data_IF_502023049648
#
_entry.id   IF_502023049648
#
_cell.length_a   1.000
_cell.length_b   1.000
_cell.length_c   1.000
_cell.angle_alpha   90.00
_cell.angle_beta   90.00
_cell.angle_gamma   90.00
#
_symmetry.space_group_name_H-M   'P 1'
#
loop_
_entity.id
_entity.type
_entity.pdbx_description
1 polymer ?
#
# COMPACT_ATOMS: atom_id res chain seq x y z
N UNK A 1 51.61 47.48 -13.38
CA UNK A 1 50.35 47.18 -14.00
C UNK A 1 50.18 46.19 -14.73
N UNK A 2 49.33 45.27 -14.37
CA UNK A 2 47.95 44.92 -14.03
C UNK A 2 47.26 43.57 -13.46
N UNK A 3 46.51 43.29 -12.50
CA UNK A 3 45.97 42.59 -11.57
C UNK A 3 46.19 40.96 -12.30
N UNK A 4 46.95 39.97 -12.19
CA UNK A 4 46.69 38.95 -12.62
C UNK A 4 46.17 38.26 -11.25
N UNK A 5 45.78 38.70 -10.26
CA UNK A 5 45.26 37.77 -8.75
C UNK A 5 44.15 37.57 -8.31
N UNK A 6 42.52 37.98 -9.35
CA UNK A 6 41.44 38.32 -8.59
C UNK A 6 40.71 37.34 -9.77
N UNK A 7 41.00 36.94 -11.05
CA UNK A 7 39.95 35.88 -11.63
C UNK A 7 39.84 34.31 -11.09
N UNK A 8 41.19 34.07 -10.83
CA UNK A 8 41.22 32.20 -10.68
C UNK A 8 40.51 32.23 -9.20
N UNK A 9 40.20 33.06 -8.32
CA UNK A 9 39.38 33.64 -7.10
C UNK A 9 38.27 33.09 -7.28
N UNK A 10 37.77 34.33 -8.47
CA UNK A 10 36.38 33.99 -8.57
C UNK A 10 35.46 32.78 -9.08
N UNK A 11 36.27 31.91 -9.80
CA UNK A 11 35.67 31.04 -10.80
C UNK A 11 35.82 29.28 -9.86
N UNK A 12 36.50 29.54 -8.48
CA UNK A 12 36.02 28.28 -7.68
C UNK A 12 35.02 29.05 -6.48
N UNK A 13 34.75 29.73 -6.35
CA UNK A 13 33.51 30.50 -5.74
C UNK A 13 32.22 30.36 -6.66
N UNK A 14 32.13 29.83 -7.90
CA UNK A 14 31.28 29.76 -8.60
C UNK A 14 30.79 28.28 -8.71
N UNK A 15 31.71 27.22 -8.75
CA UNK A 15 31.45 25.69 -8.71
C UNK A 15 30.36 25.53 -7.48
N UNK A 16 30.27 25.94 -6.35
CA UNK A 16 29.73 25.93 -5.20
C UNK A 16 28.33 25.89 -5.65
N UNK A 17 27.66 26.76 -6.56
CA UNK A 17 26.28 27.51 -6.23
C UNK A 17 25.40 25.96 -7.49
N UNK A 18 25.08 25.34 -6.33
CA UNK A 18 23.62 24.13 -6.43
C UNK A 18 24.25 22.83 -7.00
N UNK A 19 24.39 22.40 -5.34
CA UNK A 19 24.21 21.01 -4.98
C UNK A 19 23.05 21.09 -4.40
N UNK A 20 21.49 21.23 -5.69
CA UNK A 20 20.06 21.05 -5.24
C UNK A 20 20.46 19.71 -4.53
N UNK A 21 19.80 19.91 -3.23
CA UNK A 21 19.43 18.35 -2.49
C UNK A 21 18.09 18.53 -2.61
N UNK A 22 17.68 17.81 -3.54
CA UNK A 22 16.40 17.57 -4.21
C UNK A 22 15.41 16.76 -2.76
N UNK A 23 15.19 17.80 -2.34
CA UNK A 23 14.60 17.23 -0.85
C UNK A 23 13.12 16.33 -1.25
N UNK A 24 13.03 15.39 -1.86
CA UNK A 24 12.49 14.12 -1.85
C UNK A 24 11.63 14.36 -0.75
N UNK A 25 10.49 14.92 -0.47
CA UNK A 25 9.59 14.93 0.55
C UNK A 25 9.55 12.73 0.76
N UNK A 26 10.18 12.46 1.84
CA UNK A 26 9.66 11.28 2.10
C UNK A 26 8.25 10.61 2.80
N UNK A 27 7.42 10.51 1.63
CA UNK A 27 6.23 10.16 2.30
C UNK A 27 6.06 9.31 3.79
N UNK A 28 5.27 10.53 4.74
CA UNK A 28 5.40 10.12 6.19
C UNK A 28 4.79 8.72 6.26
N UNK A 29 5.59 7.64 6.83
CA UNK A 29 5.10 6.51 6.83
C UNK A 29 3.26 6.38 7.86
N UNK A 30 2.71 5.44 7.88
CA UNK A 30 1.90 5.31 8.73
C UNK A 30 2.40 4.89 10.01
N UNK A 31 1.95 5.04 11.30
CA UNK A 31 2.51 4.35 12.18
C UNK A 31 1.26 3.53 12.70
N UNK A 32 1.61 2.24 13.04
CA UNK A 32 0.57 1.12 13.42
C UNK A 32 0.83 0.90 14.63
N UNK A 33 0.20 2.22 15.69
CA UNK A 33 -0.60 1.56 17.01
C UNK A 33 -1.24 0.17 17.06
N UNK A 34 -1.66 0.11 18.21
CA UNK A 34 -1.90 -0.69 18.87
C UNK A 34 -3.99 -0.73 18.63
N UNK A 35 -4.28 -0.17 17.90
CA UNK A 35 -5.12 0.07 17.36
C UNK A 35 -5.90 -0.97 16.22
N UNK A 36 -7.05 -1.70 16.28
CA UNK A 36 -7.25 -2.48 15.74
C UNK A 36 -7.63 -1.98 13.77
N UNK A 37 -7.65 -1.19 13.28
CA UNK A 37 -7.88 -0.40 12.35
C UNK A 37 -7.25 0.81 12.11
N UNK A 38 -6.60 1.20 11.01
CA UNK A 38 -6.09 2.52 10.11
C UNK A 38 -6.17 2.27 8.86
N UNK A 39 -6.36 3.93 8.74
CA UNK A 39 -7.08 4.48 7.26
C UNK A 39 -5.64 5.24 6.97
N UNK A 40 -5.09 5.15 5.59
CA UNK A 40 -4.06 5.46 4.87
C UNK A 40 -4.27 7.38 3.91
N UNK A 41 -5.54 8.38 4.89
CA UNK A 41 -5.30 9.70 4.72
C UNK A 41 -4.00 10.16 5.51
N UNK A 42 -3.63 10.80 4.38
CA UNK A 42 -1.81 11.87 4.50
C UNK A 42 -0.91 10.68 4.53
N UNK A 43 -0.67 9.57 3.75
CA UNK A 43 -0.10 8.74 3.95
C UNK A 43 0.02 7.98 2.50
N UNK A 44 -0.78 8.37 1.59
CA UNK A 44 -0.98 7.14 0.29
C UNK A 44 -0.49 8.39 -0.46
N UNK A 45 -0.03 7.95 -1.35
CA UNK A 45 0.30 8.14 -3.00
C UNK A 45 -0.41 7.59 -4.03
N UNK A 46 -0.26 7.87 -5.15
CA UNK A 46 -1.23 7.54 -6.43
C UNK A 46 -0.39 8.17 -7.71
N UNK A 47 -0.23 7.27 -8.44
CA UNK A 47 0.09 7.42 -9.99
C UNK A 47 -1.08 6.48 -11.03
N UNK A 48 -1.16 7.15 -11.94
CA UNK A 48 -1.75 6.90 -12.74
C UNK A 48 -1.11 6.22 -14.13
N UNK A 49 -1.15 5.13 -14.41
CA UNK A 49 -1.06 4.02 -16.05
C UNK A 49 -1.92 3.75 -16.76
N UNK A 50 -1.83 4.92 -18.31
CA UNK A 50 -3.01 4.88 -19.23
C UNK A 50 -2.51 3.86 -20.03
N UNK A 51 -1.25 3.25 -19.83
CA UNK A 51 -0.66 2.34 -20.49
C UNK A 51 -0.71 0.97 -19.91
N UNK A 52 -1.67 0.97 -18.77
CA UNK A 52 -1.68 -0.43 -17.82
C UNK A 52 -0.78 -1.60 -18.15
N UNK A 53 0.91 -0.64 -18.59
CA UNK A 53 2.35 -1.60 -18.51
C UNK A 53 3.22 -1.54 -17.72
N UNK A 54 2.68 -0.35 -16.98
CA UNK A 54 3.95 -0.30 -15.91
C UNK A 54 4.25 -1.86 -14.72
N UNK A 55 5.25 -1.83 -14.85
CA UNK A 55 5.72 -2.81 -13.90
C UNK A 55 6.34 -2.51 -12.55
N UNK A 56 6.23 -3.13 -11.65
CA UNK A 56 6.20 -2.54 -9.89
C UNK A 56 7.83 -1.98 -9.98
N UNK A 57 9.02 -2.87 -10.39
CA UNK A 57 10.06 -1.77 -10.36
C UNK A 57 10.15 -1.06 -11.41
N UNK A 58 9.26 -0.46 -12.65
CA UNK A 58 9.20 0.93 -12.96
C UNK A 58 8.46 1.81 -12.28
N UNK A 59 7.93 1.53 -11.80
CA UNK A 59 7.20 2.50 -10.76
C UNK A 59 7.74 2.90 -9.32
N UNK A 60 8.57 2.12 -8.76
CA UNK A 60 9.30 2.26 -7.87
C UNK A 60 10.24 3.54 -7.79
N UNK A 61 11.20 3.58 -9.14
CA UNK A 61 11.79 5.01 -9.21
C UNK A 61 11.19 6.18 -9.92
N UNK A 62 9.61 5.81 -9.99
CA UNK A 62 9.51 7.66 -10.43
C UNK A 62 9.21 8.49 -9.60
N UNK A 63 9.12 9.77 -9.65
CA UNK A 63 9.04 11.12 -9.13
C UNK A 63 7.71 11.49 -9.48
N UNK A 64 6.92 10.81 -10.21
CA UNK A 64 5.53 11.48 -10.52
C UNK A 64 4.34 11.43 -9.77
N UNK A 65 4.66 10.80 -8.76
CA UNK A 65 3.69 10.45 -7.78
C UNK A 65 2.94 11.53 -6.96
N UNK A 66 1.71 11.38 -7.22
CA UNK A 66 0.38 12.71 -6.51
C UNK A 66 0.30 12.38 -5.30
N UNK A 67 0.42 12.76 -4.17
CA UNK A 67 -0.14 12.64 -2.65
C UNK A 67 0.53 14.00 -2.26
N UNK A 68 0.43 13.53 -0.90
CA UNK A 68 -0.05 12.81 -0.25
C UNK A 68 -1.96 12.92 -0.26
N UNK A 69 -2.80 11.50 -0.56
CA UNK A 69 -4.19 11.82 -0.30
C UNK A 69 -4.54 11.79 0.97
N UNK A 70 -5.49 13.07 1.13
CA UNK A 70 -5.81 13.43 2.63
C UNK A 70 -7.28 12.89 2.66
N UNK A 71 -7.78 12.35 1.49
CA UNK A 71 -9.23 11.78 1.80
C UNK A 71 -8.95 10.15 1.92
N UNK A 72 -10.25 9.76 3.18
CA UNK A 72 -10.21 8.84 3.43
C UNK A 72 -10.31 7.36 2.39
N UNK A 73 -11.24 7.94 1.15
CA UNK A 73 -11.31 7.37 -0.22
C UNK A 73 -10.93 7.96 -0.99
N UNK A 74 -9.92 7.32 -2.00
CA UNK A 74 -9.81 7.66 -3.33
C UNK A 74 -10.53 7.74 -3.92
N UNK A 75 -11.58 8.78 -4.87
CA UNK A 75 -11.89 7.98 -5.91
C UNK A 75 -11.51 9.01 -7.42
N UNK A 76 -11.66 8.29 -8.65
CA UNK A 76 -11.07 8.48 -9.66
C UNK A 76 -11.70 8.74 -11.20
N UNK A 77 -13.45 8.01 -10.42
CA UNK A 77 -14.00 8.08 -11.33
C UNK A 77 -13.74 6.74 -12.30
N UNK A 78 -15.14 6.56 -13.45
CA UNK A 78 -14.73 5.50 -14.22
C UNK A 78 -13.52 5.99 -14.81
N UNK A 79 -12.17 4.86 -15.01
CA UNK A 79 -10.84 5.33 -16.15
C UNK A 79 -10.64 3.91 -16.58
N UNK A 80 -10.17 3.16 -17.84
CA UNK A 80 -8.91 2.70 -18.19
C UNK A 80 -8.06 2.03 -17.96
N UNK A 81 -7.12 2.99 -17.37
CA UNK A 81 -5.97 3.22 -16.53
C UNK A 81 -6.13 2.49 -15.71
N UNK A 82 -4.71 2.16 -15.39
CA UNK A 82 -4.09 1.19 -14.48
C UNK A 82 -3.69 2.20 -12.96
N UNK A 83 -4.26 1.96 -12.19
CA UNK A 83 -3.76 2.89 -10.49
C UNK A 83 -2.73 2.34 -9.90
N UNK A 84 -1.67 2.93 -9.60
CA UNK A 84 -1.05 2.32 -8.98
C UNK A 84 -0.44 3.23 -7.36
N UNK A 85 -0.76 2.98 -6.50
CA UNK A 85 -0.37 3.24 -5.22
C UNK A 85 0.67 2.83 -4.48
N UNK A 86 1.18 3.85 -3.36
CA UNK A 86 2.19 3.53 -3.02
C UNK A 86 2.28 4.15 -1.37
N UNK A 87 2.75 3.59 -0.43
CA UNK A 87 2.44 4.19 1.08
C UNK A 87 3.45 3.14 1.96
N UNK A 88 3.92 3.74 3.22
CA UNK A 88 4.73 2.72 3.66
C UNK A 88 4.28 2.66 5.22
N UNK A 89 4.14 1.81 5.84
CA UNK A 89 3.77 1.00 6.47
C UNK A 89 5.02 1.09 8.04
N UNK A 90 4.69 1.08 9.45
CA UNK A 90 5.92 1.30 10.23
C UNK A 90 5.11 0.18 11.44
N UNK A 91 5.63 -0.67 11.50
CA UNK A 91 4.86 -1.86 12.81
C UNK A 91 6.26 -0.88 14.22
N UNK A 92 5.10 0.09 14.93
CA UNK A 92 5.74 0.53 16.30
C UNK A 92 5.74 -0.80 17.71
N UNK A 93 5.54 -1.56 17.15
CA UNK A 93 5.48 -2.54 18.26
C UNK A 93 7.10 -2.97 18.68
N UNK A 94 7.49 -3.45 19.84
CA UNK A 94 8.98 -4.23 19.57
C UNK A 94 8.61 -5.75 19.09
N UNK A 95 8.01 -6.25 18.62
CA UNK A 95 8.00 -7.56 17.97
C UNK A 95 7.22 -7.55 16.60
N UNK A 96 7.25 -8.72 15.95
CA UNK A 96 6.80 -8.93 14.60
C UNK A 96 5.97 -9.44 14.65
N UNK A 97 4.53 -8.18 13.80
CA UNK A 97 3.65 -7.85 13.72
C UNK A 97 2.76 -8.58 12.54
N UNK A 98 1.32 -8.96 12.25
CA UNK A 98 0.84 -9.47 11.66
C UNK A 98 -0.22 -8.48 10.99
N UNK A 99 -0.13 -7.91 9.67
CA UNK A 99 -1.44 -7.14 9.42
C UNK A 99 -1.90 -7.35 8.39
N UNK A 100 -2.98 -7.03 7.98
CA UNK A 100 -3.95 -7.21 6.60
C UNK A 100 -4.45 -5.98 5.87
N UNK A 101 -3.88 -5.67 4.70
CA UNK A 101 -4.28 -4.88 4.08
C UNK A 101 -5.36 -5.15 3.53
N UNK A 102 -5.98 -4.02 3.41
CA UNK A 102 -7.76 -4.48 3.48
C UNK A 102 -8.45 -3.49 2.34
N UNK A 103 -8.33 -4.23 1.14
CA UNK A 103 -8.93 -3.56 0.19
C UNK A 103 -10.45 -3.72 -0.03
N UNK A 104 -11.75 -2.89 0.00
CA UNK A 104 -12.60 -3.27 0.24
C UNK A 104 -13.74 -2.53 -0.79
N UNK A 105 -13.12 -3.56 -1.77
CA UNK A 105 -13.66 -2.83 -3.00
C UNK A 105 -14.00 -4.28 -4.25
N UNK A 106 -14.92 -5.56 -3.39
CA UNK A 106 -14.46 -6.97 -4.24
C UNK A 106 -14.98 -7.00 -5.53
N UNK A 107 -15.32 -5.73 -6.20
CA UNK A 107 -16.11 -5.79 -7.55
C UNK A 107 -14.63 -5.50 -8.63
N UNK A 108 -13.61 -4.84 -8.16
CA UNK A 108 -12.77 -4.48 -9.12
C UNK A 108 -12.06 -5.45 -10.11
N UNK A 109 -11.66 -5.20 -11.02
CA UNK A 109 -11.36 -6.53 -11.66
C UNK A 109 -9.93 -7.36 -11.22
N UNK A 110 -9.59 -6.63 -10.90
CA UNK A 110 -7.60 -6.87 -10.39
C UNK A 110 -7.02 -6.20 -9.72
N UNK A 111 -6.70 -6.14 -8.27
CA UNK A 111 -5.66 -5.83 -7.37
C UNK A 111 -4.45 -6.82 -7.07
N UNK A 112 -3.33 -6.42 -7.24
CA UNK A 112 -1.90 -6.85 -7.42
C UNK A 112 -1.48 -5.72 -6.11
N UNK A 113 -0.71 -6.90 -5.07
CA UNK A 113 -0.25 -6.25 -3.83
C UNK A 113 1.33 -6.44 -4.15
N UNK A 114 2.32 -5.53 -3.21
CA UNK A 114 3.38 -5.79 -4.17
C UNK A 114 4.56 -5.24 -2.50
N UNK A 115 5.22 -6.03 -2.29
CA UNK A 115 6.16 -6.05 -1.13
C UNK A 115 7.31 -6.78 -1.52
N UNK A 116 8.50 -5.82 -0.54
CA UNK A 116 9.94 -6.16 -1.11
C UNK A 116 10.78 -7.16 -0.10
N UNK A 117 10.76 -8.06 -0.42
CA UNK A 117 11.44 -9.52 0.28
C UNK A 117 12.88 -8.98 0.63
N UNK A 118 13.07 -9.75 1.75
CA UNK A 118 14.59 -9.36 2.11
C UNK A 118 15.75 -9.57 1.21
N UNK A 119 15.30 -10.31 -0.15
CA UNK A 119 15.97 -10.37 -0.95
C UNK A 119 16.61 -9.26 -1.93
N UNK A 120 15.84 -8.41 -1.36
CA UNK A 120 15.41 -7.36 -2.84
C UNK A 120 14.54 -7.49 -3.63
N UNK A 121 13.76 -8.72 -3.92
CA UNK A 121 12.79 -9.14 -5.17
C UNK A 121 11.45 -8.44 -4.61
N UNK A 122 10.80 -8.64 -5.37
CA UNK A 122 9.13 -7.96 -5.32
C UNK A 122 8.37 -9.66 -5.03
N UNK A 123 7.59 -9.80 -3.45
CA UNK A 123 6.53 -10.51 -3.72
C UNK A 123 5.72 -10.54 -3.96
N UNK A 124 4.43 -10.99 -4.71
CA UNK A 124 3.26 -10.16 -5.07
C UNK A 124 2.22 -11.25 -4.93
N UNK A 125 0.78 -10.65 -4.28
CA UNK A 125 -0.42 -11.04 -4.12
C UNK A 125 -1.45 -10.47 -4.67
N UNK A 126 -2.13 -11.60 -5.68
CA UNK A 126 -3.39 -11.19 -6.50
C UNK A 126 -4.85 -11.46 -6.23
N UNK A 127 -5.52 -10.76 -6.55
CA UNK A 127 -6.85 -10.90 -6.17
C UNK A 127 -7.70 -10.29 -6.96
N UNK A 128 -8.76 -10.68 -7.51
CA UNK A 128 -9.64 -9.53 -8.50
C UNK A 128 -11.30 -10.42 -8.56
N UNK A 129 -12.25 -9.78 -9.28
CA UNK A 129 -13.24 -10.42 -9.69
C UNK A 129 -13.15 -10.57 -10.89
N UNK A 130 -12.15 -10.62 -11.69
CA UNK A 130 -11.60 -11.23 -13.04
C UNK A 130 -10.81 -12.60 -13.15
N UNK A 131 -10.33 -12.41 -12.02
CA UNK A 131 -9.02 -12.89 -11.37
C UNK A 131 -9.12 -13.79 -10.40
N UNK A 132 -8.44 -15.19 -10.37
CA UNK A 132 -8.69 -15.78 -9.06
C UNK A 132 -7.63 -15.30 -8.17
N UNK A 133 -7.79 -15.14 -6.44
CA UNK A 133 -7.08 -14.77 -5.63
C UNK A 133 -5.65 -15.99 -5.50
N UNK A 134 -4.57 -15.53 -5.10
CA UNK A 134 -3.61 -16.12 -4.71
C UNK A 134 -3.85 -16.27 -2.94
N UNK A 135 -2.85 -17.97 -3.02
CA UNK A 135 -3.17 -18.83 -1.90
C UNK A 135 -3.08 -18.00 -0.57
N UNK A 136 -2.50 -17.02 -0.69
CA UNK A 136 -1.93 -16.34 0.52
C UNK A 136 -3.68 -15.56 1.19
N UNK A 137 -4.35 -14.71 0.06
CA UNK A 137 -5.38 -14.00 0.23
C UNK A 137 -6.32 -14.54 1.05
N UNK A 138 -6.67 -13.69 2.43
CA UNK A 138 -7.48 -14.53 3.34
C UNK A 138 -8.85 -14.33 2.58
N UNK A 139 -9.96 -15.70 2.24
CA UNK A 139 -11.21 -16.17 1.83
C UNK A 139 -11.89 -14.86 2.84
N UNK A 140 -12.46 -13.40 2.70
CA UNK A 140 -13.39 -12.51 2.87
C UNK A 140 -14.43 -12.04 1.65
N UNK A 141 -15.15 -11.14 2.11
CA UNK A 141 -16.25 -10.39 1.03
C UNK A 141 -14.87 -9.23 0.35
N UNK A 142 -13.84 -8.68 1.09
CA UNK A 142 -13.07 -7.85 0.78
C UNK A 142 -11.63 -8.81 0.28
N UNK A 143 -11.14 -8.08 -0.30
CA UNK A 143 -9.47 -8.38 -0.68
C UNK A 143 -8.49 -8.17 0.90
N UNK A 144 -8.09 -9.25 1.43
CA UNK A 144 -7.11 -9.35 3.02
C UNK A 144 -5.82 -9.40 2.15
N UNK A 145 -4.99 -8.93 2.09
CA UNK A 145 -3.43 -9.00 1.76
C UNK A 145 -2.92 -9.32 3.08
N UNK A 146 -2.65 -10.52 3.35
CA UNK A 146 -1.33 -10.51 4.95
C UNK A 146 0.03 -10.03 4.39
N UNK A 147 0.77 -9.61 5.50
CA UNK A 147 2.15 -8.61 5.80
C UNK A 147 2.39 -8.65 7.17
N UNK A 148 3.82 -9.42 7.57
CA UNK A 148 4.19 -9.57 8.55
C UNK A 148 5.31 -8.40 8.37
N UNK A 149 5.35 -7.36 9.66
CA UNK A 149 6.52 -6.72 9.62
C UNK A 149 7.13 -6.95 10.85
N UNK A 150 8.47 -6.88 10.80
CA UNK A 150 9.37 -6.96 12.05
C UNK A 150 9.40 -5.49 12.59
N UNK A 151 9.89 -6.03 14.39
CA UNK A 151 9.59 -4.79 15.18
C UNK A 151 10.25 -3.62 14.83
N UNK A 152 9.93 -2.08 14.61
CA UNK A 152 10.47 -1.34 14.29
C UNK A 152 10.81 -0.45 12.82
N UNK A 153 10.65 -1.72 11.68
CA UNK A 153 10.46 -1.42 10.22
C UNK A 153 9.31 -1.16 9.97
N UNK A 154 10.11 -0.37 8.61
CA UNK A 154 8.83 0.35 7.79
C UNK A 154 9.49 -0.35 6.46
N UNK A 155 8.21 -0.76 6.05
CA UNK A 155 8.26 -1.63 4.92
C UNK A 155 7.06 -0.61 3.86
N UNK A 156 8.16 -0.09 2.31
CA UNK A 156 6.78 0.19 1.43
C UNK A 156 6.49 -0.69 0.70
N UNK A 157 4.62 -0.33 0.79
CA UNK A 157 3.86 -1.34 -0.27
C UNK A 157 4.01 -0.70 -1.76
N UNK A 158 3.37 -1.19 -2.41
CA UNK A 158 3.01 -1.07 -3.99
C UNK A 158 1.54 -1.81 -3.90
N UNK A 159 0.84 -0.88 -4.59
CA UNK A 159 -0.39 -1.93 -5.20
C UNK A 159 -1.11 -1.24 -6.88
N UNK A 160 -1.52 -2.19 -7.32
CA UNK A 160 -1.42 -1.76 -8.84
C UNK A 160 -3.48 -2.23 -8.92
N UNK A 161 -4.24 -1.39 -9.34
CA UNK A 161 -5.73 -1.87 -9.62
C UNK A 161 -5.95 -1.50 -11.29
N UNK A 162 -6.84 -2.02 -11.10
CA UNK A 162 -7.59 -1.95 -12.52
C UNK A 162 -9.17 -2.55 -12.50
N UNK A 163 -9.60 -2.02 -13.12
CA UNK A 163 -11.53 -1.84 -12.69
C UNK A 163 -11.81 -0.96 -14.21
N UNK A 164 -13.10 -2.26 -14.50
CA UNK A 164 -13.89 -0.81 -15.83
C UNK A 164 -15.14 -0.61 -15.40
N UNK A 165 -15.18 -0.88 -14.01
CA UNK A 165 -16.50 -0.19 -13.32
C UNK A 165 -15.63 1.37 -12.54
N UNK A 166 -16.62 1.80 -11.57
CA UNK A 166 -15.92 3.00 -10.73
C UNK A 166 -14.11 2.45 -10.48
N UNK A 167 -13.77 3.86 -9.76
CA UNK A 167 -12.10 3.19 -9.50
C UNK A 167 -12.33 4.04 -7.56
N UNK A 168 -13.09 3.49 -6.99
CA UNK A 168 -13.01 3.70 -5.92
C UNK A 168 -12.26 2.97 -4.59
N UNK A 169 -11.37 3.53 -3.95
CA UNK A 169 -10.01 2.60 -3.39
C UNK A 169 -9.98 3.01 -1.86
N UNK A 170 -10.72 2.00 -1.48
CA UNK A 170 -11.43 2.08 0.07
C UNK A 170 -10.31 1.04 0.76
N UNK A 171 -9.49 1.82 1.13
CA UNK A 171 -8.19 0.63 1.90
C UNK A 171 -8.24 0.91 3.24
N UNK A 172 -8.13 -0.30 4.13
CA UNK A 172 -7.94 0.01 5.78
C UNK A 172 -6.52 -1.08 6.17
N UNK A 173 -5.69 -0.63 6.79
CA UNK A 173 -4.36 -1.51 7.44
C UNK A 173 -5.57 -2.24 8.81
N UNK A 174 -5.96 -3.80 9.05
CA UNK A 174 -5.94 -4.13 9.91
C UNK A 174 -4.81 -5.22 10.38
N UNK A 175 -5.10 -5.00 12.05
CA UNK A 175 -4.60 -5.72 12.98
C UNK A 175 -4.97 -7.46 13.11
N UNK A 176 -3.93 -7.75 13.09
CA UNK A 176 -4.61 -9.76 13.09
C UNK A 176 -5.39 -10.11 14.11
N UNK A 177 -5.56 -9.54 15.53
CA UNK A 177 -6.43 -9.59 16.41
C UNK A 177 -8.04 -9.24 15.83
N UNK A 178 -8.33 -8.13 15.26
CA UNK A 178 -9.16 -7.88 14.81
C UNK A 178 -10.02 -9.27 13.97
N UNK A 179 -9.11 -10.21 12.81
CA UNK A 179 -9.57 -10.82 12.03
C UNK A 179 -9.92 -11.98 12.70
N UNK A 180 -9.01 -12.30 13.64
CA UNK A 180 -8.76 -13.47 14.86
C UNK A 180 -10.71 -13.77 15.37
N UNK A 181 -10.48 -12.76 16.23
CA UNK A 181 -11.92 -12.30 16.58
C UNK A 181 -13.16 -12.19 15.70
N UNK A 182 -12.86 -12.01 14.55
CA UNK A 182 -14.02 -12.20 13.77
C UNK A 182 -14.17 -13.74 13.27
N UNK A 183 -13.37 -14.37 12.89
CA UNK A 183 -13.21 -15.41 12.87
C UNK A 183 -13.69 -16.37 13.70
N UNK A 184 -13.38 -16.33 14.94
CA UNK A 184 -13.61 -17.17 16.36
C UNK A 184 -15.19 -16.96 16.38
N UNK A 185 -15.83 -15.99 16.25
CA UNK A 185 -17.44 -15.23 15.83
C UNK A 185 -17.81 -16.15 15.10
N UNK A 186 -17.48 -16.48 14.13
CA UNK A 186 -18.24 -17.80 12.92
C UNK A 186 -18.12 -19.21 12.98
N UNK A 187 -16.75 -19.79 13.83
CA UNK A 187 -17.00 -21.24 14.41
C UNK A 187 -17.99 -21.21 15.92
N UNK A 188 -17.75 -19.76 16.52
CA UNK A 188 -18.68 -20.60 17.28
C UNK A 188 -20.41 -20.34 17.12
N UNK A 189 -20.45 -19.75 16.02
CA UNK A 189 -21.98 -19.68 15.20
C UNK A 189 -22.30 -21.35 15.03
N UNK A 190 -21.48 -21.55 14.06
CA UNK A 190 -21.67 -22.93 13.48
C UNK A 190 -21.95 -24.75 14.78
N UNK A 191 -21.94 -24.24 15.89
CA UNK A 191 -21.78 -25.31 17.43
C UNK A 191 -23.33 -25.72 17.94
N UNK A 192 -24.22 -25.27 17.32
CA UNK A 192 -25.73 -25.48 18.10
C UNK A 192 -26.68 -25.83 16.55
N UNK A 193 -26.19 -27.16 16.10
CA UNK A 193 -27.18 -27.35 14.97
C UNK A 193 -27.99 -28.60 16.47
N UNK A 194 -28.35 -28.12 16.70
CA UNK A 194 -29.72 -29.28 17.80
C UNK A 194 -30.34 -29.79 16.57
N UNK A 195 -30.80 -31.20 16.70
CA UNK A 195 -31.47 -32.46 16.55
C UNK A 195 -33.22 -31.65 16.56
N UNK A 196 -33.58 -31.03 15.73
CA UNK A 196 -35.01 -30.82 15.99
C UNK A 196 -35.69 -32.06 15.39
N UNK A 197 -35.94 -33.37 16.20
CA UNK A 197 -37.13 -34.43 15.45
C UNK A 197 -37.90 -33.86 15.98
N UNK A 198 -39.06 -33.97 14.98
CA UNK A 198 -40.43 -33.75 15.13
C UNK A 198 -41.52 -33.04 14.22
N UNK A 199 -42.33 -33.99 13.72
CA UNK A 199 -43.58 -34.44 12.64
C UNK A 199 -43.90 -32.95 12.28
N UNK A 200 -44.47 -33.56 10.57
CA UNK A 200 -45.19 -33.91 10.32
C UNK A 200 -45.13 -35.04 9.34
#
# INVERSE_FOLDING_TARGET
MVSLGKQTLLQLAFFIMSVSVANAALLTPLLLDDKHSHNLSGHLEFLTDPTCQLTVQQVVDRSDWSGPVHKQVLNLGITKSAVWLRFFLTNQANTTQKFYVSFEYPVANSVTFYTKSPSGFFEEQHAGSTIPASGRVVPDRHFLFPLSIEAGKTVPIYMRIQSTYGMTIPIRILSDQLLTGKQAGITQSTGHCSVFSRWF
#
